data_IF_718740101405
#
_entry.id   IF_718740101405
#
_cell.length_a   1.000
_cell.length_b   1.000
_cell.length_c   1.000
_cell.angle_alpha   90.00
_cell.angle_beta   90.00
_cell.angle_gamma   90.00
#
_symmetry.space_group_name_H-M   'P 1'
#
loop_
_entity.id
_entity.type
_entity.pdbx_description
1 polymer ?
#
# COMPACT_ATOMS: atom_id res chain seq x y z
N UNK A 1 3.02 8.74 2.02
CA UNK A 1 3.49 8.03 1.03
C UNK A 1 3.13 8.33 -0.67
N UNK A 2 2.53 8.74 -1.37
CA UNK A 2 2.11 9.52 -2.72
C UNK A 2 3.85 9.50 -3.23
N UNK A 3 4.29 10.74 -2.19
CA UNK A 3 5.55 11.67 -2.27
C UNK A 3 7.04 10.50 -2.30
N UNK A 4 6.97 10.01 -1.87
CA UNK A 4 7.53 8.59 -1.46
C UNK A 4 7.90 7.68 -2.97
N UNK A 5 7.00 7.34 -3.23
CA UNK A 5 6.11 6.60 -4.42
C UNK A 5 7.04 7.59 -5.77
N UNK A 6 7.07 8.66 -5.75
CA UNK A 6 7.12 9.87 -6.68
C UNK A 6 8.72 9.45 -6.67
N UNK A 7 9.59 9.95 -5.30
CA UNK A 7 10.84 9.81 -5.65
C UNK A 7 11.79 8.31 -5.71
N UNK A 8 10.87 7.09 -4.90
CA UNK A 8 11.68 6.11 -4.97
C UNK A 8 11.10 5.46 -6.83
N UNK A 9 9.89 5.80 -7.19
CA UNK A 9 9.63 4.97 -8.64
C UNK A 9 9.26 6.01 -9.71
N UNK A 10 9.42 7.21 -9.58
CA UNK A 10 9.21 8.10 -10.75
C UNK A 10 7.66 8.42 -10.79
N UNK A 11 6.66 7.55 -10.45
CA UNK A 11 5.56 7.56 -10.52
C UNK A 11 4.82 8.61 -9.92
N UNK A 12 3.76 9.63 -10.78
CA UNK A 12 2.81 10.38 -10.11
C UNK A 12 1.69 10.21 -9.16
N UNK A 13 1.58 10.83 -8.14
CA UNK A 13 0.59 10.49 -7.18
C UNK A 13 -0.86 9.88 -7.46
N UNK A 14 -0.92 11.56 -8.76
CA UNK A 14 -2.55 11.75 -9.29
C UNK A 14 -2.86 10.53 -10.17
N UNK A 15 -1.88 9.89 -10.66
CA UNK A 15 -1.93 8.05 -11.47
C UNK A 15 -2.19 7.09 -10.88
N UNK A 16 -1.46 7.08 -9.81
CA UNK A 16 -1.28 6.14 -9.02
C UNK A 16 -2.03 5.85 -7.42
N UNK A 17 -2.29 7.04 -6.71
CA UNK A 17 -3.17 6.79 -5.91
C UNK A 17 -4.78 6.61 -6.14
N UNK A 18 -5.39 5.22 -5.90
CA UNK A 18 -6.85 4.90 -6.12
C UNK A 18 -7.77 5.51 -4.88
N UNK A 19 -7.32 4.95 -3.25
CA UNK A 19 -8.38 5.29 -2.67
C UNK A 19 -9.14 6.78 -2.71
N UNK A 20 -9.95 6.83 -2.04
CA UNK A 20 -11.12 8.13 -2.04
C UNK A 20 -10.14 8.69 -0.74
N UNK A 21 -9.48 8.15 -0.35
CA UNK A 21 -9.05 9.79 0.58
C UNK A 21 -7.55 10.29 -0.47
N UNK A 22 -7.70 10.44 -1.43
CA UNK A 22 -7.54 11.23 -2.14
C UNK A 22 -7.84 12.60 -2.47
N UNK A 23 -9.33 12.03 -2.75
CA UNK A 23 -9.66 13.77 -2.58
C UNK A 23 -9.34 14.81 -1.17
N UNK A 24 -8.78 14.45 -0.32
CA UNK A 24 -8.54 15.36 0.72
C UNK A 24 -7.33 15.84 0.42
N UNK A 25 -6.41 15.18 -0.19
CA UNK A 25 -5.10 16.09 -0.80
C UNK A 25 -4.25 16.31 -2.59
N UNK A 26 -5.64 16.02 -2.99
CA UNK A 26 -4.93 16.06 -4.24
C UNK A 26 -6.62 16.43 -4.99
N UNK A 27 -7.15 17.67 -6.00
CA UNK A 27 -8.03 17.89 -6.77
C UNK A 27 -8.22 16.90 -8.18
N UNK A 28 -9.48 16.96 -8.41
CA UNK A 28 -9.49 16.32 -9.93
C UNK A 28 -9.84 14.60 -9.91
N UNK A 29 -10.17 14.21 -8.71
CA UNK A 29 -11.20 12.80 -9.07
C UNK A 29 -11.70 12.31 -7.80
N UNK A 30 -12.55 11.58 -7.88
CA UNK A 30 -13.13 10.63 -6.54
C UNK A 30 -12.34 9.52 -6.77
N UNK A 31 -11.54 8.81 -5.46
CA UNK A 31 -11.17 7.68 -5.27
C UNK A 31 -12.01 6.36 -5.77
N UNK A 32 -11.47 5.35 -5.48
CA UNK A 32 -12.43 4.03 -5.42
C UNK A 32 -11.93 3.19 -4.49
N UNK A 33 -12.45 3.05 -3.02
CA UNK A 33 -11.91 1.69 -1.96
C UNK A 33 -12.30 0.53 -2.92
N UNK A 34 -13.20 0.29 -3.52
CA UNK A 34 -13.91 -0.94 -4.11
C UNK A 34 -12.45 -1.86 -4.81
N UNK A 35 -11.14 -1.01 -4.94
CA UNK A 35 -10.85 -1.46 -5.56
C UNK A 35 -9.53 -2.59 -4.76
N UNK A 36 -9.94 -2.72 -3.43
CA UNK A 36 -9.02 -2.91 -2.53
C UNK A 36 -7.53 -2.48 -2.23
N UNK A 37 -7.39 -1.39 -2.99
CA UNK A 37 -5.79 -0.77 -2.59
C UNK A 37 -5.68 0.85 -2.44
N UNK A 38 -4.91 1.58 -1.95
CA UNK A 38 -4.75 2.59 -2.34
C UNK A 38 -3.69 3.12 -2.93
N UNK A 39 -2.92 2.42 -3.37
CA UNK A 39 -1.66 2.99 -4.24
C UNK A 39 -1.64 1.53 -5.86
N UNK A 40 -2.26 1.50 -7.05
CA UNK A 40 -1.19 0.80 -7.85
C UNK A 40 -0.34 1.55 -8.36
N UNK A 41 1.00 0.44 -8.84
CA UNK A 41 1.95 1.07 -9.46
C UNK A 41 2.20 0.27 -10.55
N UNK A 42 2.42 0.39 -11.83
CA UNK A 42 3.33 0.03 -12.75
C UNK A 42 4.62 -0.31 -12.91
N UNK A 43 5.17 -1.19 -12.84
CA UNK A 43 6.97 -1.24 -12.80
C UNK A 43 7.50 -2.48 -13.74
N UNK A 44 7.44 -1.87 -15.40
CA UNK A 44 7.59 -3.14 -16.28
C UNK A 44 6.82 -3.90 -16.04
N UNK A 45 6.99 -5.09 -16.48
CA UNK A 45 5.76 -6.22 -16.31
C UNK A 45 5.20 -6.42 -15.36
N UNK A 46 5.24 -6.02 -14.24
CA UNK A 46 5.00 -5.98 -12.63
C UNK A 46 3.56 -4.87 -12.45
N UNK A 47 3.12 -5.19 -11.38
CA UNK A 47 1.97 -4.30 -11.03
C UNK A 47 2.06 -4.54 -9.37
N UNK A 48 2.07 -3.41 -9.05
CA UNK A 48 2.12 -3.35 -6.94
C UNK A 48 1.00 -2.43 -6.96
N UNK A 49 0.49 -3.52 -5.71
CA UNK A 49 -0.63 -3.09 -5.27
C UNK A 49 -0.24 -2.46 -3.84
N UNK A 50 -0.51 -1.32 -3.28
CA UNK A 50 -0.18 -1.19 -2.01
C UNK A 50 -1.26 -0.89 -1.03
N UNK A 51 -1.66 -1.36 0.03
CA UNK A 51 -2.57 -1.06 1.04
C UNK A 51 -1.54 -0.45 2.13
N UNK A 52 -1.89 0.50 2.62
CA UNK A 52 -1.53 1.56 3.56
C UNK A 52 -2.29 2.34 4.59
N UNK A 53 -1.67 1.37 5.75
CA UNK A 53 -2.48 1.20 7.00
C UNK A 53 -1.43 1.69 8.01
N UNK A 54 -1.98 2.60 8.86
CA UNK A 54 -1.11 3.57 10.20
C UNK A 54 -1.97 3.11 11.44
N UNK A 55 -1.11 3.08 12.36
CA UNK A 55 -1.87 3.16 13.98
C UNK A 55 -1.23 4.35 15.21
N UNK A 56 -1.61 4.69 15.43
CA UNK A 56 -1.25 5.54 16.85
C UNK A 56 -0.31 4.69 17.88
N UNK A 57 -0.79 3.59 18.19
CA UNK A 57 0.26 2.32 18.74
C UNK A 57 1.34 1.49 18.26
N UNK A 58 1.81 0.70 18.69
CA UNK A 58 2.86 -0.44 18.20
C UNK A 58 2.03 -1.55 17.99
N UNK A 59 0.71 -2.01 18.15
CA UNK A 59 0.18 -3.26 18.80
C UNK A 59 0.15 -4.64 17.31
N UNK A 60 0.74 -3.60 16.49
CA UNK A 60 1.54 -4.35 14.95
C UNK A 60 0.14 -5.51 14.44
N UNK A 61 -1.08 -5.36 15.02
CA UNK A 61 -1.77 -5.72 14.40
C UNK A 61 -3.05 -5.06 13.38
N UNK A 62 -3.47 -5.52 12.72
CA UNK A 62 -4.24 -4.87 11.58
C UNK A 62 -5.24 -4.87 10.90
N UNK A 63 -6.32 -4.29 10.92
CA UNK A 63 -7.98 -5.35 10.04
C UNK A 63 -7.61 -4.60 8.82
N UNK A 64 -7.77 -5.78 7.71
CA UNK A 64 -8.29 -5.45 6.70
C UNK A 64 -9.83 -5.83 6.21
N UNK A 65 -10.11 -4.68 5.50
CA UNK A 65 -11.42 -4.46 5.21
C UNK A 65 -11.77 -5.76 4.23
N UNK A 66 -12.96 -6.65 3.59
CA UNK A 66 -13.15 -7.10 2.48
C UNK A 66 -12.74 -7.13 1.05
N UNK A 67 -13.09 -5.59 1.02
CA UNK A 67 -12.33 -4.92 -0.66
C UNK A 67 -10.43 -5.88 -0.48
N UNK A 68 -10.09 -5.69 0.43
CA UNK A 68 -8.39 -5.84 0.48
C UNK A 68 -8.36 -7.41 0.50
N UNK A 69 -9.45 -8.16 1.41
CA UNK A 69 -9.47 -10.03 1.72
C UNK A 69 -9.87 -10.19 0.16
N UNK A 70 -10.79 -9.98 -0.58
CA UNK A 70 -11.13 -9.92 -2.23
C UNK A 70 -10.21 -9.70 -3.07
N UNK A 71 -9.41 -8.49 -2.95
CA UNK A 71 -8.47 -8.33 -4.11
C UNK A 71 -7.14 -9.21 -3.72
N UNK A 72 -6.96 -9.26 -2.47
CA UNK A 72 -5.40 -10.26 -1.96
C UNK A 72 -6.02 -11.84 -2.84
N UNK A 73 -6.89 -12.08 -2.39
CA UNK A 73 -7.44 -13.49 -2.99
C UNK A 73 -7.25 -13.95 -4.88
N UNK A 74 -7.42 -12.82 -5.12
CA UNK A 74 -7.91 -12.39 -6.75
C UNK A 74 -6.28 -12.09 -7.63
N UNK A 75 -4.96 -12.33 -6.86
CA UNK A 75 -4.01 -11.59 -7.62
C UNK A 75 -3.72 -12.39 -8.96
N UNK A 76 -3.41 -11.41 -9.96
CA UNK A 76 -2.79 -12.13 -11.00
C UNK A 76 -0.80 -12.37 -11.43
N UNK A 77 -0.62 -13.51 -11.71
CA UNK A 77 1.02 -13.69 -11.30
C UNK A 77 1.18 -12.15 -11.73
N UNK A 78 0.90 -11.61 -12.78
CA UNK A 78 1.81 -9.96 -12.26
C UNK A 78 1.86 -9.17 -11.36
N UNK A 79 0.95 -9.36 -10.73
CA UNK A 79 0.66 -8.50 -9.51
C UNK A 79 1.15 -9.29 -7.68
N UNK A 80 1.60 -8.06 -7.45
CA UNK A 80 1.66 -7.85 -6.02
C UNK A 80 1.19 -7.39 -5.44
N UNK A 81 0.28 -7.87 -3.86
CA UNK A 81 -0.28 -7.19 -2.99
C UNK A 81 1.03 -6.75 -1.66
N UNK A 82 1.18 -5.88 -1.19
CA UNK A 82 1.69 -5.16 -0.21
C UNK A 82 1.33 -4.11 0.75
N UNK A 83 1.04 -4.27 2.31
CA UNK A 83 0.59 -3.75 3.33
C UNK A 83 1.46 -2.65 3.72
N UNK A 84 1.99 -1.86 3.48
CA UNK A 84 2.63 -0.55 4.41
C UNK A 84 2.14 -0.28 5.38
N UNK A 85 2.61 -0.39 6.67
CA UNK A 85 2.19 -0.24 7.82
C UNK A 85 2.92 0.97 8.26
N UNK A 86 2.55 2.15 8.68
CA UNK A 86 3.05 3.38 9.71
C UNK A 86 2.76 3.61 10.96
N UNK A 87 3.88 3.05 11.84
CA UNK A 87 3.39 3.44 13.43
C UNK A 87 3.95 4.22 13.76
N UNK A 88 3.17 5.20 14.75
CA UNK A 88 3.61 6.18 15.54
C UNK A 88 3.28 7.35 14.99
N UNK A 89 2.17 7.66 14.36
CA UNK A 89 1.75 8.18 13.65
C UNK A 89 1.28 9.98 13.87
N UNK A 90 1.15 10.03 15.20
CA UNK A 90 0.72 10.79 16.76
C UNK A 90 1.30 10.54 17.75
N UNK A 91 2.72 9.81 17.84
CA UNK A 91 3.36 10.06 18.77
C UNK A 91 4.42 11.21 18.87
N UNK A 92 3.75 12.18 19.70
CA UNK A 92 4.54 13.44 19.71
C UNK A 92 5.29 13.28 20.63
N UNK A 93 6.48 12.72 20.20
CA UNK A 93 7.85 13.16 20.85
C UNK A 93 8.49 14.40 20.83
N UNK A 94 7.98 15.22 20.94
CA UNK A 94 8.52 16.73 21.19
C UNK A 94 10.01 16.99 21.51
N UNK A 95 10.89 16.76 20.26
CA UNK A 95 12.40 17.35 20.30
C UNK A 95 12.76 18.21 21.55
N UNK A 96 13.32 17.16 22.36
CA UNK A 96 14.24 17.32 23.15
C UNK A 96 15.77 16.55 23.49
N UNK A 97 16.34 16.75 22.55
CA UNK A 97 17.81 15.75 22.67
C UNK A 97 17.77 14.21 22.60
N UNK A 98 18.90 13.94 21.78
CA UNK A 98 19.20 12.72 22.03
C UNK A 98 18.60 11.24 20.79
N UNK A 99 19.01 11.22 19.80
CA UNK A 99 19.45 10.36 19.00
C UNK A 99 18.09 9.01 18.98
N UNK A 100 17.56 9.37 18.05
CA UNK A 100 17.17 8.09 16.77
C UNK A 100 16.09 7.65 17.15
N UNK A 101 14.77 7.84 17.08
CA UNK A 101 13.31 7.12 17.24
C UNK A 101 12.06 7.61 16.18
N UNK A 102 12.44 8.02 14.83
CA UNK A 102 11.06 8.62 14.27
C UNK A 102 10.54 7.65 13.22
N UNK A 103 9.06 7.85 13.85
CA UNK A 103 8.34 7.60 12.74
C UNK A 103 8.72 6.45 11.76
N UNK A 104 8.73 4.73 11.93
CA UNK A 104 8.98 3.87 11.36
C UNK A 104 8.09 3.10 10.14
N UNK A 105 7.97 3.49 8.71
CA UNK A 105 7.42 2.90 7.95
C UNK A 105 7.83 1.15 8.18
N UNK A 106 7.11 0.54 8.57
CA UNK A 106 7.51 -0.89 8.17
C UNK A 106 6.25 -1.69 7.33
N UNK A 107 7.62 -2.55 6.64
CA UNK A 107 6.62 -3.34 5.72
C UNK A 107 6.02 -4.73 6.46
N UNK A 108 5.02 -4.87 6.14
CA UNK A 108 4.29 -6.15 7.50
C UNK A 108 3.99 -7.47 6.33
N UNK A 109 3.04 -7.17 5.21
CA UNK A 109 3.06 -8.29 4.13
C UNK A 109 3.26 -8.28 2.84
N UNK A 110 3.66 -9.52 1.96
CA UNK A 110 3.65 -9.66 0.74
C UNK A 110 2.91 -11.01 0.26
N UNK A 111 1.87 -10.86 -0.79
CA UNK A 111 1.49 -11.97 -1.21
C UNK A 111 1.90 -11.62 -2.91
N UNK A 112 1.97 -12.44 -3.45
CA UNK A 112 2.76 -12.27 -4.91
C UNK A 112 1.32 -13.43 -5.63
N UNK A 113 0.72 -12.90 -6.99
CA UNK A 113 0.22 -14.41 -7.37
C UNK A 113 0.81 -15.43 -7.63
N UNK A 114 -0.07 -16.22 -7.80
CA UNK A 114 1.11 -17.31 -8.21
C UNK A 114 0.48 -17.70 -10.04
N UNK A 115 1.49 -18.05 -10.78
CA UNK A 115 1.19 -18.14 -12.15
C UNK A 115 0.53 -20.01 -12.19
N UNK A 116 -0.49 -19.66 -12.42
CA UNK A 116 -1.22 -21.58 -12.98
C UNK A 116 -0.64 -21.86 -13.83
N UNK A 117 0.01 -22.33 -13.98
CA UNK A 117 1.14 -24.10 -14.65
C UNK A 117 -0.52 -24.38 -15.21
N UNK A 118 -1.04 -24.20 -16.33
CA UNK A 118 -1.80 -25.14 -17.18
C UNK A 118 -1.29 -26.61 -17.71
N UNK A 119 -1.55 -27.70 -16.65
CA UNK A 119 -1.08 -28.71 -17.43
C UNK A 119 -2.77 -29.07 -18.55
N UNK A 120 -1.85 -28.95 -19.57
CA UNK A 120 -2.74 -29.58 -20.58
C UNK A 120 -1.45 -30.88 -21.22
N UNK A 121 -2.28 -32.14 -20.92
CA UNK A 121 -1.40 -33.00 -21.73
C UNK A 121 -2.79 -34.18 -22.12
N UNK A 122 -3.56 -34.49 -23.50
CA UNK A 122 -4.03 -35.21 -23.91
C UNK A 122 -5.61 -35.58 -23.76
#
# INVERSE_FOLDING_TARGET
>A
MGAWLREKLGVPEETSWKSRLRSHVIAGGPGDDRLGCDFRVHHGERTYLYEVTASVGSSGEIILGDSEVERTSRLSPEETYAIVYVSGVLSRERSSSARGCGCGSRFLGRRSGARRHGQGEF
#
